data_IF_136777255331
#
_entry.id   IF_136777255331
#
_cell.length_a   1.000
_cell.length_b   1.000
_cell.length_c   1.000
_cell.angle_alpha   90.00
_cell.angle_beta   90.00
_cell.angle_gamma   90.00
#
_symmetry.space_group_name_H-M   'P 1'
#
loop_
_entity.id
_entity.type
_entity.pdbx_description
1 polymer ?
#
# COMPACT_ATOMS: atom_id res chain seq x y z
N UNK A 1 18.60 -31.34 15.41
CA UNK A 1 18.02 -30.02 14.71
C UNK A 1 19.22 -29.38 15.49
N UNK A 2 19.60 -28.22 14.70
CA UNK A 2 20.18 -26.94 14.91
C UNK A 2 19.41 -25.93 16.09
N UNK A 3 19.53 -25.59 17.13
CA UNK A 3 19.43 -24.76 18.16
C UNK A 3 20.76 -23.83 18.00
N UNK A 4 19.58 -22.35 17.49
CA UNK A 4 21.11 -21.58 17.57
C UNK A 4 21.21 -20.76 19.04
N UNK A 5 22.81 -20.76 19.68
CA UNK A 5 23.47 -20.64 20.19
C UNK A 5 22.50 -18.98 21.49
N UNK A 6 22.15 -18.38 20.14
CA UNK A 6 21.75 -16.90 21.03
C UNK A 6 20.42 -16.90 20.83
N UNK A 7 19.49 -16.47 22.32
CA UNK A 7 18.23 -16.58 22.27
C UNK A 7 17.84 -15.74 21.61
N UNK A 8 16.45 -15.46 20.81
CA UNK A 8 16.21 -14.05 20.10
C UNK A 8 15.41 -13.52 21.42
N UNK A 9 15.89 -12.66 21.48
CA UNK A 9 14.92 -11.80 22.84
C UNK A 9 13.90 -11.04 22.11
N UNK A 10 12.66 -11.40 22.35
CA UNK A 10 11.92 -11.07 21.57
C UNK A 10 10.78 -9.55 21.65
N UNK A 11 11.33 -9.12 22.80
CA UNK A 11 10.93 -7.96 24.10
C UNK A 11 11.65 -7.59 24.78
N UNK A 12 11.95 -5.78 24.97
CA UNK A 12 12.80 -4.97 25.70
C UNK A 12 11.99 -4.35 26.51
N UNK A 13 12.95 -3.02 26.67
CA UNK A 13 12.30 -1.64 27.30
C UNK A 13 11.46 -0.64 26.30
N UNK A 14 10.29 -0.26 26.26
CA UNK A 14 9.15 -0.02 25.59
C UNK A 14 10.00 1.45 25.95
N UNK A 15 9.40 2.22 24.47
CA UNK A 15 9.02 3.28 24.11
C UNK A 15 7.86 4.00 23.96
N UNK A 16 7.59 5.29 24.87
CA UNK A 16 6.56 6.30 25.18
C UNK A 16 6.52 7.03 23.79
N UNK A 17 5.35 6.91 23.07
CA UNK A 17 4.77 7.70 22.69
C UNK A 17 3.88 8.84 22.62
N UNK A 18 3.56 9.58 21.36
CA UNK A 18 2.37 10.41 21.94
C UNK A 18 1.10 9.80 22.22
N UNK A 19 0.63 8.34 21.41
CA UNK A 19 -0.22 7.00 21.78
C UNK A 19 0.45 6.06 22.32
N UNK A 20 -0.22 5.48 22.76
CA UNK A 20 0.64 3.66 23.09
C UNK A 20 -0.94 3.21 22.86
N UNK A 21 -0.70 2.09 21.50
CA UNK A 21 -1.69 1.29 20.69
C UNK A 21 -1.77 0.07 22.15
N UNK A 22 -3.03 -0.06 21.87
CA UNK A 22 -3.83 -1.22 23.19
C UNK A 22 -4.38 -2.22 22.31
N UNK A 23 -4.33 -3.44 23.06
CA UNK A 23 -4.83 -4.76 22.87
C UNK A 23 -6.29 -4.27 22.28
N UNK A 24 -7.36 -3.48 22.92
CA UNK A 24 -8.61 -3.24 22.84
C UNK A 24 -8.74 -2.17 21.56
N UNK A 25 -7.56 -1.86 20.99
CA UNK A 25 -7.80 -1.12 19.36
C UNK A 25 -7.49 -2.21 18.47
N UNK A 26 -6.82 -3.33 18.84
CA UNK A 26 -6.61 -4.12 17.47
C UNK A 26 -7.76 -4.88 17.71
N UNK A 27 -8.32 -5.62 18.59
CA UNK A 27 -9.86 -5.82 19.15
C UNK A 27 -10.68 -5.53 18.08
N UNK A 28 -10.79 -4.01 18.40
CA UNK A 28 -12.06 -2.96 17.71
C UNK A 28 -11.79 -2.43 15.98
N UNK A 29 -10.61 -2.63 15.96
CA UNK A 29 -9.86 -2.26 14.95
C UNK A 29 -10.37 -0.45 14.88
N UNK A 30 -9.92 0.24 16.06
CA UNK A 30 -10.53 1.77 16.38
C UNK A 30 -10.03 2.29 15.25
N UNK A 31 -10.29 3.89 14.52
CA UNK A 31 -10.23 4.42 13.83
C UNK A 31 -9.31 5.48 14.22
N UNK A 32 -8.58 5.80 13.47
CA UNK A 32 -7.66 7.22 13.85
C UNK A 32 -7.40 8.07 12.69
N UNK A 33 -7.32 9.41 13.13
CA UNK A 33 -7.30 10.14 11.84
C UNK A 33 -6.13 10.40 11.58
N UNK A 34 -5.03 9.74 12.52
CA UNK A 34 -3.36 9.72 11.89
C UNK A 34 -3.01 8.60 11.76
N UNK A 35 -3.99 7.87 10.98
CA UNK A 35 -2.98 6.41 10.72
C UNK A 35 -1.99 7.11 9.82
N UNK A 36 -0.90 6.31 9.38
CA UNK A 36 0.06 5.61 9.19
C UNK A 36 1.02 4.38 8.38
N UNK A 37 0.11 3.17 9.07
CA UNK A 37 0.14 2.00 8.88
C UNK A 37 -0.62 1.34 9.46
N UNK A 38 -0.91 0.52 8.94
CA UNK A 38 -1.50 -1.29 9.66
C UNK A 38 -1.21 -2.79 9.96
N UNK A 39 -1.58 -3.39 10.46
CA UNK A 39 -1.41 -4.89 10.92
C UNK A 39 -2.50 -5.42 11.04
N UNK A 40 -2.67 -6.98 10.49
CA UNK A 40 -3.56 -7.45 10.89
C UNK A 40 -2.92 -9.30 11.35
N UNK A 41 -2.22 -9.40 11.90
CA UNK A 41 -1.93 -10.83 12.51
C UNK A 41 -2.85 -10.60 13.79
N UNK A 42 -2.59 -11.90 14.24
CA UNK A 42 -3.53 -11.93 15.68
C UNK A 42 -2.46 -12.00 17.01
N UNK A 43 -3.03 -11.71 17.66
CA UNK A 43 -2.10 -11.81 19.04
C UNK A 43 -1.19 -12.77 19.42
N UNK A 44 -0.14 -13.40 18.83
CA UNK A 44 0.33 -14.68 19.65
C UNK A 44 1.09 -14.24 21.23
N UNK A 45 0.96 -14.72 21.96
CA UNK A 45 0.98 -14.92 23.27
C UNK A 45 1.51 -15.86 23.88
N UNK A 46 2.91 -16.19 24.14
CA UNK A 46 3.49 -17.51 23.64
C UNK A 46 3.91 -17.64 25.53
N UNK A 47 3.78 -18.94 25.73
CA UNK A 47 3.59 -19.43 27.19
C UNK A 47 5.13 -18.99 27.69
N UNK A 48 5.08 -18.54 28.66
CA UNK A 48 6.32 -17.83 29.43
C UNK A 48 7.27 -19.20 29.86
N UNK A 49 6.93 -20.55 30.12
CA UNK A 49 7.55 -21.55 30.42
C UNK A 49 8.46 -22.48 29.25
N UNK A 50 7.84 -21.87 28.08
CA UNK A 50 8.60 -22.26 26.67
C UNK A 50 8.37 -23.54 26.73
N UNK A 51 9.37 -24.42 26.46
CA UNK A 51 9.61 -25.86 25.98
C UNK A 51 9.10 -26.38 27.45
N UNK A 52 9.25 -25.88 28.60
CA UNK A 52 8.64 -26.40 29.64
C UNK A 52 7.27 -26.80 30.14
N UNK A 53 6.38 -25.96 29.25
CA UNK A 53 4.74 -25.74 29.03
C UNK A 53 4.72 -27.24 28.97
N UNK A 54 3.67 -27.43 29.44
CA UNK A 54 2.76 -28.90 29.03
C UNK A 54 1.69 -28.31 28.40
N UNK A 55 0.73 -26.97 28.47
CA UNK A 55 -0.35 -26.57 27.51
C UNK A 55 -0.01 -25.57 26.16
N UNK A 56 -0.66 -25.54 25.31
CA UNK A 56 -0.11 -25.06 24.45
C UNK A 56 0.26 -23.76 23.99
N UNK A 57 1.37 -23.99 23.38
CA UNK A 57 2.86 -23.43 23.68
C UNK A 57 2.89 -21.85 22.93
N UNK A 58 1.41 -21.76 21.99
CA UNK A 58 1.27 -20.33 21.49
C UNK A 58 -0.89 -20.01 22.16
N UNK A 59 -0.89 -18.98 21.89
CA UNK A 59 -2.48 -18.45 21.91
C UNK A 59 -2.55 -17.55 21.37
N UNK A 60 -3.29 -17.52 20.21
CA UNK A 60 -3.44 -16.48 18.99
C UNK A 60 -5.30 -15.89 19.65
N UNK A 61 -5.03 -14.75 19.69
CA UNK A 61 -6.14 -13.71 20.01
C UNK A 61 -6.40 -13.03 19.17
N UNK A 62 -7.44 -13.01 18.36
CA UNK A 62 -8.51 -12.23 17.47
C UNK A 62 -7.63 -10.97 16.81
N UNK A 63 -7.59 -10.14 16.34
CA UNK A 63 -8.08 -9.07 15.93
C UNK A 63 -8.53 -8.80 14.51
N UNK A 64 -9.37 -7.60 14.41
CA UNK A 64 -10.19 -7.38 13.53
C UNK A 64 -9.05 -6.78 12.63
N UNK A 65 -9.22 -7.76 11.81
CA UNK A 65 -8.07 -7.15 10.84
C UNK A 65 -8.54 -6.65 9.46
N UNK A 66 -7.81 -5.44 8.46
CA UNK A 66 -6.94 -4.92 9.26
C UNK A 66 -7.19 -4.00 10.02
N UNK A 67 -6.16 -3.35 11.22
CA UNK A 67 -6.45 -2.23 11.80
C UNK A 67 -5.26 -1.28 11.68
N UNK A 68 -5.61 0.01 12.06
CA UNK A 68 -4.25 1.00 11.81
C UNK A 68 -3.40 1.67 13.05
N UNK A 69 -2.27 2.47 12.47
CA UNK A 69 -1.19 2.53 13.51
C UNK A 69 -1.14 3.75 13.45
N UNK A 70 -1.69 4.69 14.61
CA UNK A 70 -1.63 6.07 14.62
C UNK A 70 -0.42 6.52 14.55
N UNK A 71 0.08 7.61 14.20
CA UNK A 71 1.85 8.33 13.68
C UNK A 71 2.34 8.81 15.20
N UNK A 72 1.19 8.56 16.16
CA UNK A 72 1.57 9.10 17.47
C UNK A 72 2.10 7.79 18.37
N UNK A 73 2.43 6.93 17.85
CA UNK A 73 2.66 5.63 18.32
C UNK A 73 4.54 5.56 17.89
N UNK A 74 4.88 6.47 16.76
CA UNK A 74 5.95 6.34 16.56
C UNK A 74 7.24 7.13 16.62
N UNK A 75 6.73 8.13 18.03
CA UNK A 75 7.50 9.29 18.29
C UNK A 75 7.98 9.32 19.56
N UNK A 76 8.99 9.78 19.94
CA UNK A 76 8.94 9.67 21.96
C UNK A 76 8.70 10.88 22.24
N UNK A 77 7.81 10.74 23.33
CA UNK A 77 6.62 12.24 24.38
C UNK A 77 8.03 13.19 24.83
N UNK A 78 9.32 12.60 24.74
CA UNK A 78 9.89 13.20 26.07
C UNK A 78 11.62 13.40 24.61
N UNK A 79 12.01 12.98 23.79
CA UNK A 79 12.79 13.00 22.84
C UNK A 79 12.82 14.04 21.78
N UNK A 80 13.05 15.27 21.69
CA UNK A 80 12.11 15.65 20.36
C UNK A 80 12.66 15.50 19.06
N UNK A 81 13.85 14.78 19.04
CA UNK A 81 14.04 14.11 17.48
C UNK A 81 14.43 12.97 17.76
N UNK A 82 13.77 12.17 18.35
CA UNK A 82 13.68 10.04 18.54
C UNK A 82 12.23 9.87 18.06
N UNK A 83 12.55 9.17 16.90
CA UNK A 83 11.10 8.51 16.37
C UNK A 83 11.28 6.87 16.48
N UNK A 84 10.29 6.02 16.15
CA UNK A 84 10.48 4.46 16.58
C UNK A 84 9.70 4.11 15.40
N UNK A 85 10.38 2.77 14.81
CA UNK A 85 9.70 2.38 13.39
C UNK A 85 9.94 0.57 13.59
N UNK A 86 8.85 0.34 13.47
CA UNK A 86 8.51 -1.10 13.97
C UNK A 86 9.02 -1.76 15.47
N UNK A 87 9.58 -2.59 15.87
CA UNK A 87 9.64 -3.52 16.60
C UNK A 87 9.58 -2.64 18.64
N UNK A 88 10.14 -1.13 17.76
CA UNK A 88 9.98 -0.23 19.22
C UNK A 88 9.38 0.62 19.27
N UNK A 89 7.64 0.36 18.60
CA UNK A 89 7.14 1.55 19.02
C UNK A 89 6.07 1.74 20.42
N UNK A 90 5.63 2.51 19.85
CA UNK A 90 4.73 2.59 21.42
C UNK A 90 3.72 1.80 21.53
N UNK A 91 3.39 0.65 21.81
CA UNK A 91 2.36 0.02 22.19
C UNK A 91 2.82 -1.18 23.36
N UNK A 92 1.53 -1.19 23.59
CA UNK A 92 0.93 -2.14 25.45
C UNK A 92 2.03 -3.73 24.71
N UNK A 93 2.09 -4.76 25.75
CA UNK A 93 2.85 -5.76 25.86
C UNK A 93 1.91 -6.90 24.82
N UNK A 94 0.74 -7.15 24.60
CA UNK A 94 -0.02 -7.88 23.86
C UNK A 94 -0.19 -6.99 22.42
N UNK A 95 -0.46 -5.96 22.30
CA UNK A 95 -0.57 -5.40 20.89
C UNK A 95 0.82 -5.03 20.44
N UNK A 96 1.66 -5.00 21.00
CA UNK A 96 3.17 -5.22 20.38
C UNK A 96 3.42 -6.70 19.59
N UNK A 97 2.71 -8.12 20.16
CA UNK A 97 2.84 -9.37 19.71
C UNK A 97 2.23 -9.23 18.12
N UNK A 98 1.28 -8.22 17.86
CA UNK A 98 0.42 -8.10 16.35
C UNK A 98 1.36 -7.15 15.30
N UNK A 99 2.40 -6.12 15.98
CA UNK A 99 2.31 -5.02 15.30
C UNK A 99 4.40 -5.38 14.84
N UNK A 100 4.80 -6.37 15.47
CA UNK A 100 5.79 -6.67 15.52
C UNK A 100 6.37 -7.55 14.17
N UNK A 101 5.61 -7.52 13.57
CA UNK A 101 5.78 -8.38 12.24
C UNK A 101 6.35 -7.50 11.32
N UNK A 102 7.28 -8.64 10.53
CA UNK A 102 7.78 -7.88 9.81
C UNK A 102 7.53 -6.68 8.45
N UNK A 103 6.23 -7.36 8.02
CA UNK A 103 5.85 -6.51 7.02
C UNK A 103 5.04 -4.96 7.78
N UNK A 104 4.46 -5.86 8.86
CA UNK A 104 4.49 -4.14 9.67
C UNK A 104 4.76 -3.36 10.08
N UNK A 105 6.36 -3.84 10.37
CA UNK A 105 7.51 -3.05 10.72
C UNK A 105 7.93 -2.59 9.16
N UNK A 106 7.61 -3.32 8.08
CA UNK A 106 8.38 -2.28 6.79
C UNK A 106 7.66 -1.13 6.53
N UNK A 107 6.28 -1.41 6.80
CA UNK A 107 4.84 -0.10 6.13
C UNK A 107 5.43 1.15 7.61
N UNK A 108 5.38 0.83 8.51
CA UNK A 108 5.88 2.12 9.76
C UNK A 108 7.64 2.29 9.67
N UNK A 109 8.05 1.68 8.91
CA UNK A 109 9.57 2.14 8.29
C UNK A 109 9.56 3.05 7.21
N UNK A 110 8.86 2.65 6.10
CA UNK A 110 8.53 3.79 5.47
C UNK A 110 7.44 5.25 6.00
N UNK A 111 6.45 5.21 6.85
CA UNK A 111 6.31 5.89 7.43
C UNK A 111 7.16 7.27 7.89
N UNK A 112 7.85 6.53 8.88
CA UNK A 112 8.93 7.40 10.29
C UNK A 112 9.63 8.03 9.14
N UNK A 113 10.51 7.17 7.64
CA UNK A 113 10.94 7.38 6.35
C UNK A 113 10.54 8.79 5.94
N UNK A 114 9.25 8.67 5.58
CA UNK A 114 8.55 9.74 5.10
C UNK A 114 8.09 11.20 5.84
N UNK A 115 7.47 10.68 7.28
CA UNK A 115 7.94 11.55 8.21
C UNK A 115 9.24 12.30 7.90
N UNK A 116 10.04 11.90 8.88
CA UNK A 116 11.43 12.35 8.86
C UNK A 116 12.18 13.50 7.19
N UNK A 117 11.67 12.99 6.57
CA UNK A 117 12.06 13.65 4.89
C UNK A 117 11.49 15.23 5.50
N UNK A 118 9.62 15.11 5.22
CA UNK A 118 9.42 16.13 5.90
C UNK A 118 9.36 17.30 7.20
N UNK A 119 10.03 16.28 8.38
CA UNK A 119 10.23 16.88 9.29
C UNK A 119 11.73 17.94 9.26
N UNK A 120 12.84 17.36 8.14
CA UNK A 120 14.03 17.68 7.63
C UNK A 120 13.73 19.12 6.76
N UNK A 121 12.81 18.73 5.75
CA UNK A 121 12.36 19.97 4.57
C UNK A 121 12.00 21.21 5.53
N UNK A 122 11.13 21.16 6.75
CA UNK A 122 10.20 21.85 6.75
C UNK A 122 10.96 22.16 8.59
N UNK A 123 11.73 21.84 8.58
CA UNK A 123 12.27 22.27 10.43
C UNK A 123 11.94 21.98 11.19
N UNK A 124 10.35 21.03 11.52
CA UNK A 124 9.99 20.22 11.90
C UNK A 124 10.61 19.35 13.44
N UNK A 125 9.99 19.19 14.42
CA UNK A 125 10.44 17.65 15.13
C UNK A 125 8.70 16.64 14.55
N UNK A 126 8.87 15.33 15.37
CA UNK A 126 8.25 14.50 14.89
C UNK A 126 6.63 14.46 15.33
N UNK A 127 6.86 15.26 16.20
CA UNK A 127 5.56 15.58 17.25
C UNK A 127 4.89 16.98 16.29
N UNK A 128 5.57 17.75 15.89
CA UNK A 128 5.01 18.92 15.00
C UNK A 128 4.52 18.17 13.47
N UNK A 129 5.48 17.24 13.16
CA UNK A 129 4.63 16.37 11.74
C UNK A 129 3.19 15.83 11.94
N UNK A 130 2.80 15.86 13.06
CA UNK A 130 1.80 15.43 13.56
C UNK A 130 0.53 16.28 13.53
N UNK A 131 1.13 17.72 14.15
CA UNK A 131 0.40 18.95 14.49
C UNK A 131 0.28 19.36 13.27
N UNK A 132 0.69 19.45 12.53
CA UNK A 132 0.88 20.55 11.11
C UNK A 132 0.93 19.60 9.43
N UNK A 133 1.31 18.31 10.00
CA UNK A 133 1.62 17.65 8.55
C UNK A 133 1.30 16.42 8.23
N UNK A 134 0.44 16.16 9.03
CA UNK A 134 0.08 14.65 9.20
C UNK A 134 -1.25 14.26 7.58
N UNK A 135 -1.57 15.37 7.26
CA UNK A 135 -2.60 15.32 5.88
C UNK A 135 -1.70 14.76 4.98
N UNK A 136 -0.43 15.63 4.87
CA UNK A 136 0.29 15.98 3.77
C UNK A 136 1.76 14.53 4.00
N UNK A 137 1.60 13.83 4.80
CA UNK A 137 2.41 12.25 5.32
C UNK A 137 1.47 11.59 4.60
N UNK A 138 -0.01 11.36 5.06
CA UNK A 138 -0.75 10.59 4.61
C UNK A 138 -1.05 10.52 2.81
N UNK A 139 -0.76 11.62 2.44
CA UNK A 139 -1.18 11.70 0.87
C UNK A 139 0.10 11.32 0.20
N UNK A 140 1.12 11.44 0.75
CA UNK A 140 2.57 11.16 0.15
C UNK A 140 2.86 9.33 0.23
N UNK A 141 2.53 8.75 1.73
CA UNK A 141 2.13 7.48 1.68
C UNK A 141 1.27 6.76 0.50
N UNK A 142 0.01 7.19 0.49
CA UNK A 142 -1.12 7.06 -0.66
C UNK A 142 -0.41 6.59 -2.08
N UNK A 143 0.43 8.14 -2.37
CA UNK A 143 1.17 8.24 -3.48
C UNK A 143 2.02 7.39 -3.97
N UNK A 144 2.31 6.94 -3.26
CA UNK A 144 3.67 5.40 -2.89
C UNK A 144 2.68 4.40 -2.83
N UNK A 145 1.84 4.04 -2.58
CA UNK A 145 0.78 2.83 -2.88
C UNK A 145 0.61 2.52 -1.85
N UNK A 146 1.08 2.99 -0.65
CA UNK A 146 0.46 2.68 0.53
C UNK A 146 -1.12 2.55 1.35
N UNK A 147 -1.14 1.52 1.59
CA UNK A 147 -2.75 1.27 2.05
C UNK A 147 -2.63 2.22 3.79
N UNK A 148 -3.85 2.62 3.89
CA UNK A 148 -4.22 3.62 5.13
C UNK A 148 -5.80 2.73 5.32
N UNK A 149 -5.84 1.99 5.70
CA UNK A 149 -7.42 1.22 6.62
C UNK A 149 -8.20 2.73 6.63
N UNK A 150 -9.38 2.87 6.41
CA UNK A 150 -10.50 3.43 6.93
C UNK A 150 -10.32 5.24 5.69
N UNK A 151 -9.10 5.43 4.88
CA UNK A 151 -9.15 6.31 4.61
C UNK A 151 -8.55 6.33 3.01
N UNK A 152 -9.77 6.77 2.37
CA UNK A 152 -9.75 7.02 0.42
C UNK A 152 -8.81 8.15 0.49
N UNK A 153 -7.87 7.81 -0.70
CA UNK A 153 -6.79 8.61 -1.49
C UNK A 153 -7.84 9.94 -2.21
N UNK A 154 -7.83 10.88 -1.57
CA UNK A 154 -8.23 12.31 -2.58
C UNK A 154 -7.74 12.05 -3.59
N UNK A 155 -8.80 13.22 -4.19
CA UNK A 155 -8.63 13.67 -6.11
C UNK A 155 -7.57 14.85 -5.66
N UNK A 156 -6.24 14.60 -6.66
CA UNK A 156 -5.66 16.31 -6.64
C UNK A 156 -6.68 17.17 -7.54
N UNK A 157 -6.06 18.66 -7.17
CA UNK A 157 -6.56 19.54 -8.04
C UNK A 157 -7.24 19.11 -9.50
N UNK A 158 -6.29 18.81 -9.85
CA UNK A 158 -6.41 18.69 -11.80
C UNK A 158 -7.50 17.38 -11.81
N UNK A 159 -7.30 16.51 -11.40
CA UNK A 159 -8.16 15.19 -11.48
C UNK A 159 -10.06 15.52 -11.17
N UNK A 160 -10.11 16.65 -10.59
CA UNK A 160 -11.57 17.26 -9.83
C UNK A 160 -11.74 17.47 -11.11
N UNK A 161 -11.50 17.93 -12.33
CA UNK A 161 -11.70 18.80 -13.26
C UNK A 161 -10.78 17.68 -14.84
N UNK A 162 -10.78 16.77 -14.29
CA UNK A 162 -10.69 15.35 -15.50
C UNK A 162 -11.79 14.94 -15.99
N UNK A 163 -12.15 14.82 -17.27
CA UNK A 163 -13.23 14.02 -17.25
C UNK A 163 -12.72 12.23 -18.12
N UNK A 164 -13.28 11.56 -17.77
CA UNK A 164 -12.89 9.77 -17.96
C UNK A 164 -14.07 9.62 -18.79
N UNK A 165 -13.23 8.88 -19.97
CA UNK A 165 -14.24 8.01 -20.47
C UNK A 165 -13.57 6.73 -21.23
N UNK A 166 -14.09 5.74 -21.36
CA UNK A 166 -13.69 4.13 -21.61
C UNK A 166 -14.35 3.88 -22.49
N UNK A 167 -14.30 2.93 -23.56
CA UNK A 167 -14.64 1.86 -24.74
C UNK A 167 -15.42 1.19 -24.09
N UNK A 168 -14.99 0.32 -22.50
CA UNK A 168 -15.73 -0.75 -22.16
C UNK A 168 -15.62 -0.27 -20.57
N UNK A 169 -16.01 -0.93 -19.90
CA UNK A 169 -15.92 -1.17 -18.38
C UNK A 169 -16.42 0.09 -17.48
N UNK A 170 -16.44 0.38 -16.45
CA UNK A 170 -17.06 1.84 -15.40
C UNK A 170 -15.64 2.13 -15.22
N UNK A 171 -15.77 3.56 -15.31
CA UNK A 171 -14.68 4.33 -15.04
C UNK A 171 -14.73 5.25 -13.92
N UNK A 172 -15.57 4.80 -12.63
CA UNK A 172 -15.73 6.15 -11.93
C UNK A 172 -15.14 5.11 -10.58
N UNK A 173 -14.74 4.08 -10.84
CA UNK A 173 -13.69 3.46 -9.93
C UNK A 173 -12.06 3.63 -10.12
N UNK A 174 -12.05 4.34 -11.18
CA UNK A 174 -11.12 4.46 -11.23
C UNK A 174 -9.76 6.05 -10.25
N UNK A 175 -11.28 6.65 -9.76
CA UNK A 175 -11.05 7.65 -8.84
C UNK A 175 -12.08 7.78 -7.76
N UNK A 176 -12.76 6.59 -6.90
CA UNK A 176 -13.42 6.55 -6.12
C UNK A 176 -12.66 6.65 -4.95
N UNK A 177 -11.28 6.24 -4.88
CA UNK A 177 -10.42 6.47 -3.43
C UNK A 177 -9.73 5.14 -3.13
N UNK A 178 -10.32 3.93 -3.43
CA UNK A 178 -9.74 2.65 -3.34
C UNK A 178 -9.38 1.52 -4.40
N UNK A 179 -8.09 1.85 -3.47
CA UNK A 179 -6.96 0.94 -4.64
C UNK A 179 -7.01 -0.19 -4.25
N UNK A 180 -7.97 -1.33 -4.20
CA UNK A 180 -8.12 -2.67 -3.84
C UNK A 180 -9.71 -3.07 -4.18
N UNK A 181 -9.56 -4.49 -4.03
CA UNK A 181 -10.70 -4.84 -3.85
C UNK A 181 -11.28 -4.74 -2.07
N UNK A 182 -12.04 -4.24 -1.50
CA UNK A 182 -11.89 -4.59 0.00
C UNK A 182 -13.52 -5.20 0.20
N UNK A 183 -13.67 -5.76 1.36
CA UNK A 183 -14.94 -6.63 2.21
C UNK A 183 -15.68 -7.09 0.76
N UNK A 184 -15.50 -7.76 -0.20
CA UNK A 184 -16.11 -8.08 -1.41
C UNK A 184 -16.40 -7.50 -2.14
N UNK A 185 -16.16 -6.23 -2.14
CA UNK A 185 -16.45 -5.01 -3.40
C UNK A 185 -15.13 -4.87 -3.88
N UNK A 186 -15.56 -4.52 -5.38
CA UNK A 186 -14.65 -4.59 -6.51
C UNK A 186 -14.02 -3.04 -6.95
N UNK A 187 -13.79 -2.44 -6.31
CA UNK A 187 -12.87 -0.78 -6.52
C UNK A 187 -12.47 -1.09 -8.19
N UNK A 188 -12.60 -1.75 -8.83
CA UNK A 188 -11.68 -2.02 -10.07
C UNK A 188 -12.19 -1.99 -11.84
N UNK A 189 -11.90 -0.60 -12.22
CA UNK A 189 -12.00 -0.98 -14.14
C UNK A 189 -11.28 -2.29 -14.42
N UNK A 190 -12.61 -2.91 -15.02
CA UNK A 190 -12.38 -4.37 -15.72
C UNK A 190 -13.06 -4.36 -17.15
N UNK A 191 -12.03 -4.70 -18.12
CA UNK A 191 -12.65 -4.73 -19.46
C UNK A 191 -11.76 -5.53 -20.17
N UNK A 192 -11.99 -5.69 -21.68
CA UNK A 192 -11.24 -6.83 -22.31
C UNK A 192 -9.90 -6.04 -22.71
N UNK A 193 -8.99 -6.81 -22.94
CA UNK A 193 -7.16 -6.22 -23.75
C UNK A 193 -7.64 -5.88 -24.65
N UNK A 194 -7.47 -4.11 -25.05
CA UNK A 194 -7.35 -3.27 -26.12
C UNK A 194 -8.53 -2.40 -26.03
N UNK A 195 -9.39 -2.27 -24.56
CA UNK A 195 -10.30 -1.14 -24.51
C UNK A 195 -9.66 -0.03 -23.98
N UNK A 196 -9.78 0.75 -24.63
CA UNK A 196 -9.46 2.52 -24.34
C UNK A 196 -9.81 2.83 -23.24
N UNK A 197 -8.95 2.99 -22.08
CA UNK A 197 -9.27 4.87 -21.04
C UNK A 197 -8.54 5.30 -21.36
N UNK A 198 -9.40 6.73 -22.17
CA UNK A 198 -9.26 7.83 -22.21
C UNK A 198 -9.33 9.39 -21.51
N UNK A 199 -8.95 10.07 -21.26
CA UNK A 199 -8.72 11.51 -19.99
C UNK A 199 -8.68 12.55 -20.79
N UNK A 200 -9.47 13.57 -20.78
CA UNK A 200 -9.78 14.93 -21.23
C UNK A 200 -9.58 15.85 -20.17
N UNK A 201 -8.45 16.53 -20.09
CA UNK A 201 -8.14 17.74 -19.11
C UNK A 201 -8.46 19.28 -19.76
N UNK A 202 -8.31 19.73 -18.77
CA UNK A 202 -8.45 22.03 -18.96
C UNK A 202 -7.24 21.68 -20.16
N UNK A 203 -7.92 22.93 -20.88
CA UNK A 203 -6.80 23.58 -22.15
C UNK A 203 -5.76 24.25 -21.11
N UNK A 204 -4.68 24.02 -21.49
CA UNK A 204 -2.94 24.39 -20.79
C UNK A 204 -3.04 23.87 -19.65
N UNK A 205 -3.54 22.93 -19.29
CA UNK A 205 -3.18 21.44 -18.16
C UNK A 205 -1.66 21.03 -18.03
N UNK A 206 -0.44 21.41 -17.31
CA UNK A 206 1.01 21.26 -17.32
C UNK A 206 0.84 19.46 -16.76
N UNK A 207 1.28 18.65 -17.14
CA UNK A 207 0.93 17.38 -16.68
C UNK A 207 2.45 16.57 -16.45
N UNK A 208 2.90 16.49 -15.18
CA UNK A 208 3.91 16.20 -14.82
C UNK A 208 4.19 14.74 -15.16
N UNK A 209 3.43 14.20 -14.58
CA UNK A 209 3.52 12.57 -14.79
C UNK A 209 2.15 12.35 -15.33
N UNK A 210 1.53 10.58 -15.23
CA UNK A 210 0.17 9.95 -15.36
C UNK A 210 0.65 8.57 -14.19
N UNK A 211 0.09 8.38 -13.00
CA UNK A 211 0.04 7.09 -12.04
C UNK A 211 -1.07 6.29 -12.22
N UNK A 212 -0.78 5.37 -12.54
CA UNK A 212 -1.48 3.97 -12.87
C UNK A 212 -1.15 3.20 -11.53
N UNK A 213 -2.39 2.36 -10.84
CA UNK A 213 -2.40 1.34 -9.85
C UNK A 213 -3.07 0.05 -10.52
N UNK A 214 -2.44 -0.59 -11.00
CA UNK A 214 -2.76 -1.96 -11.69
C UNK A 214 -3.42 -3.41 -10.44
N UNK A 215 -4.23 -3.72 -11.04
CA UNK A 215 -4.68 -5.20 -10.47
C UNK A 215 -3.20 -6.06 -9.85
N UNK A 216 -2.52 -6.04 -8.39
CA UNK A 216 -1.65 -7.44 -8.69
C UNK A 216 -2.15 -8.80 -7.87
N UNK A 217 -3.55 -8.42 -7.52
CA UNK A 217 -4.19 -9.41 -7.41
C UNK A 217 -3.86 -9.81 -5.60
N UNK A 218 -4.16 -8.44 -4.87
CA UNK A 218 -3.37 -8.14 -3.29
C UNK A 218 -4.29 -9.21 -2.35
N UNK A 219 -5.67 -9.69 -2.64
CA UNK A 219 -6.28 -10.75 -2.23
C UNK A 219 -5.66 -12.07 -2.29
N UNK A 220 -5.21 -12.19 -3.47
CA UNK A 220 -4.66 -13.53 -3.87
C UNK A 220 -5.77 -14.51 -4.37
N UNK A 221 -6.67 -13.99 -5.10
CA UNK A 221 -7.85 -14.92 -5.69
C UNK A 221 -7.92 -15.44 -6.79
N UNK A 222 -6.50 -15.10 -7.79
CA UNK A 222 -6.60 -15.61 -8.57
C UNK A 222 -5.12 -16.88 -8.81
N UNK A 223 -4.98 -17.22 -7.39
CA UNK A 223 -3.58 -18.25 -7.61
C UNK A 223 -4.63 -19.48 -6.98
N UNK A 224 -5.78 -19.78 -6.96
CA UNK A 224 -6.77 -20.72 -6.61
C UNK A 224 -5.99 -21.91 -5.66
N UNK A 225 -6.11 -22.95 -5.87
CA UNK A 225 -5.70 -23.95 -5.00
C UNK A 225 -3.89 -24.17 -4.72
N UNK A 226 -3.34 -23.55 -5.32
CA UNK A 226 -2.12 -23.72 -5.09
C UNK A 226 -1.57 -22.84 -4.17
N UNK A 227 -2.30 -21.66 -3.61
CA UNK A 227 -2.06 -20.82 -2.53
C UNK A 227 -1.47 -21.21 -1.67
N UNK A 228 -2.00 -22.26 -1.03
CA UNK A 228 -1.70 -23.07 0.31
C UNK A 228 -0.28 -23.32 0.75
N UNK A 229 0.42 -23.74 -0.42
CA UNK A 229 2.06 -24.41 -1.28
C UNK A 229 2.59 -22.75 -0.58
N UNK A 230 2.26 -22.02 -1.24
CA UNK A 230 2.92 -20.69 -1.34
C UNK A 230 3.27 -19.40 0.27
N UNK A 231 2.10 -19.89 1.03
CA UNK A 231 1.97 -19.51 2.37
C UNK A 231 2.93 -20.26 3.20
N UNK A 232 2.86 -21.27 3.01
CA UNK A 232 3.48 -22.60 3.79
C UNK A 232 4.99 -22.18 4.26
N UNK A 233 6.11 -21.31 3.77
CA UNK A 233 7.44 -20.86 3.91
C UNK A 233 7.25 -19.76 3.94
N UNK A 234 7.86 -18.97 5.51
CA UNK A 234 8.37 -17.55 5.11
C UNK A 234 9.76 -17.04 4.26
N UNK A 235 10.84 -18.62 4.14
CA UNK A 235 11.83 -18.63 3.75
C UNK A 235 12.09 -19.45 2.84
N UNK A 236 12.14 -19.13 1.45
CA UNK A 236 11.71 -20.03 0.45
C UNK A 236 13.12 -20.83 -0.30
N UNK A 237 14.31 -20.91 1.05
CA UNK A 237 15.39 -21.84 1.13
C UNK A 237 15.45 -22.99 0.87
N UNK A 238 14.01 -23.81 1.54
CA UNK A 238 13.79 -24.97 1.03
C UNK A 238 11.90 -24.99 0.63
N UNK A 239 12.39 -25.14 -0.76
CA UNK A 239 11.28 -25.75 -1.72
C UNK A 239 11.30 -27.10 -1.97
N UNK A 240 9.67 -27.74 -1.66
CA UNK A 240 10.06 -29.09 -2.80
C UNK A 240 10.34 -29.35 -4.15
N UNK A 241 11.27 -30.44 -4.28
CA UNK A 241 11.98 -30.72 -6.29
C UNK A 241 10.21 -30.86 -7.02
N UNK A 242 9.25 -30.86 -6.78
CA UNK A 242 8.22 -30.78 -7.62
C UNK A 242 7.53 -29.05 -7.35
N UNK A 243 8.05 -28.10 -6.46
CA UNK A 243 7.23 -27.15 -6.22
C UNK A 243 7.70 -26.23 -7.34
N UNK A 244 6.08 -25.72 -7.98
CA UNK A 244 6.02 -24.62 -9.36
C UNK A 244 6.64 -23.76 -8.33
N UNK A 245 7.27 -22.95 -9.34
CA UNK A 245 8.01 -21.77 -9.27
C UNK A 245 7.02 -20.08 -8.65
N UNK A 246 6.71 -19.46 -8.02
CA UNK A 246 6.19 -18.40 -8.12
C UNK A 246 6.08 -17.42 -9.08
N UNK A 247 4.74 -17.57 -9.88
CA UNK A 247 4.61 -16.48 -11.15
C UNK A 247 4.17 -15.04 -10.64
N UNK A 248 4.00 -14.15 -11.74
CA UNK A 248 3.46 -13.26 -11.86
C UNK A 248 1.96 -13.24 -11.27
N UNK A 249 1.28 -12.23 -10.72
CA UNK A 249 -0.37 -12.41 -10.55
C UNK A 249 -0.67 -12.40 -11.64
N UNK A 250 -1.80 -13.42 -12.14
CA UNK A 250 -2.54 -13.27 -13.70
C UNK A 250 -3.09 -12.05 -13.72
N UNK A 251 -3.76 -11.24 -12.82
CA UNK A 251 -4.23 -10.21 -13.16
C UNK A 251 -3.66 -8.92 -13.06
N UNK A 252 -2.35 -8.93 -13.29
CA UNK A 252 -1.24 -7.77 -13.74
C UNK A 252 -0.80 -7.52 -14.85
N UNK A 253 -1.17 -6.28 -14.98
CA UNK A 253 -1.54 -5.77 -16.69
C UNK A 253 0.37 -5.89 -17.01
N UNK A 254 1.08 -6.59 -18.17
CA UNK A 254 2.20 -7.05 -18.92
C UNK A 254 2.68 -6.00 -19.78
N UNK A 255 1.35 -5.77 -20.75
CA UNK A 255 1.84 -4.78 -21.63
C UNK A 255 0.66 -3.90 -21.72
N UNK A 256 1.33 -2.97 -22.25
CA UNK A 256 0.17 -1.61 -22.11
C UNK A 256 1.19 -0.73 -23.14
N UNK A 257 -0.49 0.69 -24.22
CA UNK A 257 0.28 1.21 -24.43
C UNK A 257 -0.13 2.75 -23.99
N UNK A 258 0.68 3.77 -23.92
CA UNK A 258 0.09 5.44 -23.07
C UNK A 258 0.44 5.89 -24.72
N UNK A 259 -0.29 6.67 -24.62
CA UNK A 259 -0.37 7.67 -26.08
C UNK A 259 -0.98 9.53 -25.41
N UNK A 260 -0.79 9.86 -25.92
CA UNK A 260 -0.54 11.58 -25.37
C UNK A 260 -1.48 12.55 -26.68
N UNK A 261 -1.98 13.33 -26.57
CA UNK A 261 -2.55 14.50 -27.89
C UNK A 261 -2.08 15.41 -27.94
N UNK A 262 -0.97 15.74 -29.43
CA UNK A 262 -0.65 16.79 -29.49
C UNK A 262 -1.07 17.56 -30.73
N UNK A 263 -1.89 18.33 -31.17
CA UNK A 263 -2.71 19.09 -31.59
C UNK A 263 -3.60 18.02 -32.40
N UNK A 264 -3.86 17.76 -33.42
CA UNK A 264 -4.62 16.71 -34.00
C UNK A 264 -4.50 14.67 -33.82
N UNK A 265 -3.17 14.96 -33.39
CA UNK A 265 -2.63 13.56 -33.47
C UNK A 265 -2.17 12.62 -32.16
N UNK A 266 -2.78 11.51 -32.52
CA UNK A 266 -2.42 10.98 -31.38
C UNK A 266 -1.00 10.59 -31.64
N UNK A 267 0.27 10.65 -30.43
CA UNK A 267 1.51 10.09 -30.27
C UNK A 267 1.53 9.09 -29.37
N UNK A 268 2.70 8.06 -29.65
CA UNK A 268 2.51 6.81 -28.74
C UNK A 268 3.73 7.37 -27.95
N UNK A 269 3.60 7.36 -26.67
CA UNK A 269 4.34 7.97 -25.69
C UNK A 269 5.29 7.24 -25.10
N UNK A 270 4.74 6.01 -24.50
CA UNK A 270 5.41 4.92 -24.22
C UNK A 270 4.54 3.52 -24.55
N UNK A 271 5.31 2.25 -24.56
CA UNK A 271 4.75 1.26 -25.09
C UNK A 271 5.95 0.36 -23.82
N UNK A 272 5.10 -0.38 -23.36
CA UNK A 272 5.66 -1.23 -22.31
C UNK A 272 5.14 -2.96 -22.89
N UNK A 273 5.91 -4.10 -22.45
CA UNK A 273 5.62 -5.31 -22.47
C UNK A 273 6.13 -5.91 -21.86
N UNK A 274 6.76 -5.59 -20.54
CA UNK A 274 7.00 -6.61 -19.95
C UNK A 274 7.07 -5.74 -18.34
N UNK A 275 5.96 -5.55 -17.71
CA UNK A 275 5.78 -4.68 -16.85
C UNK A 275 5.57 -5.73 -15.46
N UNK A 276 6.32 -5.76 -14.45
CA UNK A 276 6.13 -6.35 -13.11
C UNK A 276 5.81 -5.31 -12.30
N UNK A 277 4.79 -4.36 -11.97
CA UNK A 277 4.81 -3.02 -11.15
C UNK A 277 3.55 -2.99 -11.27
N UNK A 278 2.66 -2.82 -10.00
CA UNK A 278 1.42 -2.67 -9.51
C UNK A 278 0.96 -0.85 -9.69
N UNK A 279 2.45 -0.25 -9.09
CA UNK A 279 1.82 1.05 -9.22
C UNK A 279 2.98 1.50 -10.62
N UNK A 280 2.58 1.96 -11.58
CA UNK A 280 3.51 3.11 -12.77
C UNK A 280 2.76 4.30 -12.45
N UNK A 281 4.24 5.44 -12.43
CA UNK A 281 4.16 6.53 -13.02
C UNK A 281 4.93 6.81 -14.87
N UNK A 282 4.35 7.49 -15.16
CA UNK A 282 4.57 7.52 -16.32
C UNK A 282 5.33 9.25 -16.52
N UNK A 283 6.09 9.72 -16.63
CA UNK A 283 6.91 10.79 -16.84
C UNK A 283 6.11 11.67 -18.53
N UNK A 284 6.01 12.72 -18.25
CA UNK A 284 5.52 13.36 -19.29
C UNK A 284 5.82 14.77 -19.35
N UNK A 285 5.97 15.62 -18.32
CA UNK A 285 6.34 17.04 -18.02
C UNK A 285 6.08 18.16 -19.20
N UNK A 286 4.78 18.23 -19.63
CA UNK A 286 4.45 18.95 -20.77
C UNK A 286 3.02 19.40 -20.75
N UNK A 287 2.18 20.21 -21.40
CA UNK A 287 0.84 20.77 -21.14
C UNK A 287 0.68 19.29 -22.27
N UNK A 288 -1.11 19.64 -21.94
CA UNK A 288 -1.74 17.88 -22.47
C UNK A 288 -3.36 18.35 -22.27
N UNK A 289 -3.81 18.12 -23.08
CA UNK A 289 -5.49 18.06 -22.94
C UNK A 289 -6.04 16.96 -23.45
N UNK A 290 -5.56 15.69 -23.67
CA UNK A 290 -5.83 14.20 -24.20
C UNK A 290 -5.00 13.50 -23.57
N UNK A 291 -5.39 12.80 -22.70
CA UNK A 291 -4.19 11.02 -22.88
C UNK A 291 -4.83 10.22 -23.22
N UNK A 292 -4.68 9.03 -23.53
CA UNK A 292 -5.12 7.19 -23.92
C UNK A 292 -4.01 6.64 -23.07
N UNK A 293 -4.68 5.31 -22.68
CA UNK A 293 -4.01 4.06 -22.14
C UNK A 293 -4.64 2.97 -22.53
N UNK A 294 -3.72 1.56 -23.16
CA UNK A 294 -4.61 0.78 -23.88
C UNK A 294 -3.43 -0.73 -23.12
N UNK A 295 -4.71 -1.31 -22.61
CA UNK A 295 -3.69 -2.81 -21.53
C UNK A 295 -3.75 -3.55 -23.17
N UNK A 296 -2.65 -3.89 -23.39
CA UNK A 296 -2.36 -5.12 -24.16
C UNK A 296 -2.08 -6.47 -24.10
N UNK A 297 -2.19 -6.41 -22.97
CA UNK A 297 -1.69 -8.08 -22.42
C UNK A 297 -1.86 -8.07 -21.01
N UNK A 298 -2.29 -9.20 -19.86
CA UNK A 298 -1.96 -9.55 -18.69
C UNK A 298 -0.69 -10.80 -18.28
N UNK A 299 -0.57 -11.13 -17.04
CA UNK A 299 0.35 -12.29 -17.22
C UNK A 299 -0.42 -13.67 -17.12
N UNK A 300 -1.64 -13.04 -17.04
CA UNK A 300 -2.53 -14.49 -17.20
C UNK A 300 -4.18 -14.57 -17.44
N UNK A 301 -4.47 -13.73 -17.14
CA UNK A 301 -6.20 -12.99 -17.32
C UNK A 301 -6.26 -12.48 -18.52
N UNK A 302 -8.02 -12.83 -18.75
CA UNK A 302 -8.01 -11.72 -20.07
C UNK A 302 -8.82 -10.92 -20.09
N UNK A 303 -8.61 -10.47 -18.63
CA UNK A 303 -9.24 -9.13 -19.13
C UNK A 303 -8.12 -8.21 -18.09
N UNK A 304 -8.02 -6.89 -18.57
CA UNK A 304 -7.55 -6.01 -17.91
C UNK A 304 -8.29 -5.53 -16.67
N UNK A 305 -7.38 -5.17 -15.43
CA UNK A 305 -8.10 -4.87 -14.52
C UNK A 305 -7.31 -3.55 -13.83
N UNK A 306 -7.79 -2.60 -13.28
CA UNK A 306 -6.76 -1.34 -13.10
C UNK A 306 -7.61 -0.76 -11.75
N UNK A 307 -7.08 -0.32 -10.56
CA UNK A 307 -8.06 0.52 -9.65
C UNK A 307 -7.73 1.71 -9.49
N UNK A 308 -6.67 2.44 -10.16
CA UNK A 308 -7.03 3.86 -10.05
C UNK A 308 -5.84 3.86 -11.45
N UNK A 309 -6.18 5.74 -11.65
CA UNK A 309 -5.78 6.91 -12.63
C UNK A 309 -5.49 7.91 -12.08
N UNK A 310 -4.00 8.49 -11.80
CA UNK A 310 -3.68 9.83 -11.27
C UNK A 310 -3.28 10.53 -12.33
N UNK A 311 -3.58 11.81 -12.73
CA UNK A 311 -2.69 12.46 -13.85
C UNK A 311 -2.60 13.68 -12.71
N UNK A 312 -0.96 14.17 -12.62
CA UNK A 312 0.28 14.51 -11.33
C UNK A 312 0.57 15.91 -12.16
N UNK A 313 0.16 17.11 -11.70
CA UNK A 313 0.15 18.18 -12.69
C UNK A 313 -0.71 19.39 -11.72
N UNK A 314 -0.78 20.44 -12.52
CA UNK A 314 -1.30 21.77 -12.36
C UNK A 314 -2.25 22.42 -13.56
N UNK A 315 -3.25 22.09 -13.37
CA UNK A 315 -4.56 23.32 -14.19
C UNK A 315 -3.68 24.55 -14.64
N UNK A 316 -3.73 24.87 -16.01
CA UNK A 316 -3.15 26.15 -16.42
C UNK A 316 -4.14 27.13 -15.13
N UNK A 317 -3.07 28.57 -14.97
CA UNK A 317 -3.85 29.68 -14.47
C UNK A 317 -4.54 30.65 -15.23
#
# INVERSE_FOLDING_TARGET
>A
EWIGFLPGKRESRRYVGGYMLKQQDLERAVEFEDIVGYGGWSMDDHNPWGFDTKEEPTIYHPVKSPYGIPYRCLYSVNIENLMFAGRNISATHTALASTRVMATCGTLGQAVGTAASIAVRDGLTPKEIYEKRISELQEKLQEDDCYLPGRRKKKNPLMERVQIISTEGDVNCLTDGIERTLDGEEHVWKAPIGAEIQARLPEGSLVKSVRFIFDSDINRDGWGDGLAEYRRYPMRCHVYLGQQPAVMPPALIRGYEFWIRMGEEWVLWKKETENHKRLVDIPVNRPLCEIKMIPLDTWGQKEARIYRMDIMGTTAK
#
